data_IF_916822773532
#
_entry.id   IF_916822773532
#
_cell.length_a   1.000
_cell.length_b   1.000
_cell.length_c   1.000
_cell.angle_alpha   90.00
_cell.angle_beta   90.00
_cell.angle_gamma   90.00
#
_symmetry.space_group_name_H-M   'P 1'
#
loop_
_entity.id
_entity.type
_entity.pdbx_description
1 polymer ?
#
# COMPACT_ATOMS: atom_id res chain seq x y z
N UNK A 1 7.36 24.90 6.75
CA UNK A 1 8.11 26.22 7.29
C UNK A 1 9.60 26.15 6.18
N UNK A 2 10.03 25.16 6.29
CA UNK A 2 11.65 24.63 5.77
C UNK A 2 11.71 25.11 4.01
N UNK A 3 10.74 24.39 3.85
CA UNK A 3 10.81 24.39 1.94
C UNK A 3 10.73 26.06 1.29
N UNK A 4 10.17 27.25 2.10
CA UNK A 4 10.67 28.79 1.74
C UNK A 4 12.05 29.26 2.00
N UNK A 5 12.63 28.72 3.02
CA UNK A 5 14.33 28.97 3.32
C UNK A 5 15.37 28.40 2.19
N UNK A 6 14.71 27.28 1.44
CA UNK A 6 15.66 26.88 0.67
C UNK A 6 15.24 26.85 -0.48
N UNK A 7 14.33 27.58 -1.21
CA UNK A 7 13.88 28.03 -2.05
C UNK A 7 14.27 29.47 -2.48
N UNK A 8 14.24 30.22 -1.30
CA UNK A 8 15.18 31.49 -0.86
C UNK A 8 16.47 31.59 -1.50
N UNK A 9 16.97 30.24 -0.68
CA UNK A 9 18.77 30.31 -0.71
C UNK A 9 18.79 30.03 -2.00
N UNK A 10 18.28 29.21 -2.72
CA UNK A 10 18.17 29.27 -4.00
C UNK A 10 18.23 29.56 -5.04
N UNK A 11 17.01 30.82 -5.15
CA UNK A 11 16.47 31.81 -5.76
C UNK A 11 17.84 32.80 -5.55
N UNK A 12 18.40 32.98 -4.28
CA UNK A 12 19.67 33.83 -4.15
C UNK A 12 20.88 33.73 -4.74
N UNK A 13 21.07 32.23 -4.20
CA UNK A 13 22.37 31.96 -5.35
C UNK A 13 22.36 31.81 -6.63
N UNK A 14 20.91 31.88 -7.61
CA UNK A 14 20.75 31.89 -8.44
C UNK A 14 20.49 33.71 -9.15
N UNK A 15 20.13 34.09 -8.53
CA UNK A 15 20.21 35.36 -8.88
C UNK A 15 21.85 35.98 -8.34
N UNK A 16 23.05 35.82 -8.02
CA UNK A 16 23.97 36.66 -7.75
C UNK A 16 24.89 35.68 -9.01
N UNK A 17 25.16 34.84 -9.34
CA UNK A 17 25.40 33.78 -10.08
C UNK A 17 24.49 34.25 -11.56
N UNK A 18 23.60 34.49 -11.64
CA UNK A 18 22.70 35.91 -13.04
C UNK A 18 23.55 36.42 -12.96
N UNK A 19 23.70 37.45 -12.09
CA UNK A 19 24.54 39.27 -12.08
C UNK A 19 25.33 39.03 -12.28
N UNK A 20 26.93 37.87 -12.00
CA UNK A 20 27.82 37.77 -12.17
C UNK A 20 27.87 37.40 -13.97
N UNK A 21 27.11 36.42 -14.06
CA UNK A 21 26.93 36.09 -15.48
C UNK A 21 26.80 37.36 -16.62
N UNK A 22 25.68 38.06 -16.02
CA UNK A 22 25.32 39.94 -17.00
C UNK A 22 26.33 40.14 -16.77
N UNK A 23 27.10 40.68 -15.65
CA UNK A 23 28.36 41.89 -15.66
C UNK A 23 29.60 40.99 -16.24
N UNK A 24 30.27 39.63 -16.33
CA UNK A 24 30.72 39.18 -17.41
C UNK A 24 30.69 39.18 -18.92
N UNK A 25 29.83 38.78 -18.73
CA UNK A 25 28.69 39.47 -20.12
C UNK A 25 28.97 40.71 -20.88
N UNK A 26 28.46 41.41 -19.95
CA UNK A 26 28.65 42.79 -20.68
C UNK A 26 29.93 43.81 -20.79
N UNK A 27 31.21 42.82 -19.86
CA UNK A 27 32.74 43.09 -19.80
C UNK A 27 33.35 42.45 -21.01
N UNK A 28 32.89 41.08 -21.39
CA UNK A 28 33.00 40.32 -22.98
C UNK A 28 32.70 41.00 -24.51
N UNK A 29 30.49 41.57 -24.25
CA UNK A 29 30.68 42.66 -24.95
C UNK A 29 31.69 43.67 -25.53
N UNK A 30 32.12 44.39 -24.57
CA UNK A 30 32.67 45.61 -24.34
C UNK A 30 34.06 45.21 -24.38
N UNK A 31 34.76 44.29 -23.96
CA UNK A 31 36.42 44.53 -24.33
C UNK A 31 36.62 44.13 -26.24
N UNK A 32 35.72 42.99 -26.08
CA UNK A 32 35.26 42.44 -28.08
C UNK A 32 35.50 43.50 -28.87
N UNK A 33 34.33 44.39 -28.79
CA UNK A 33 34.00 45.29 -28.95
C UNK A 33 35.39 46.50 -29.89
N UNK A 34 36.29 46.33 -28.55
CA UNK A 34 37.67 47.60 -28.69
C UNK A 34 38.43 46.32 -29.34
N UNK A 35 38.62 45.17 -28.98
CA UNK A 35 39.43 44.17 -29.90
C UNK A 35 39.65 43.95 -31.47
N UNK A 36 38.31 43.87 -32.14
CA UNK A 36 37.75 43.62 -33.46
C UNK A 36 37.48 44.94 -33.94
N UNK A 37 37.76 45.98 -33.59
CA UNK A 37 37.90 47.55 -33.95
C UNK A 37 39.36 47.70 -34.06
N UNK A 38 40.07 47.06 -33.15
CA UNK A 38 41.47 47.13 -33.77
C UNK A 38 41.99 46.32 -35.66
N UNK A 39 41.57 45.50 -35.51
CA UNK A 39 41.75 44.31 -36.41
C UNK A 39 41.30 44.47 -37.61
N UNK A 40 40.04 45.35 -37.79
CA UNK A 40 39.08 45.92 -38.73
C UNK A 40 38.28 44.62 -39.22
N UNK A 41 38.08 43.71 -38.51
CA UNK A 41 36.52 42.24 -38.66
C UNK A 41 35.56 42.94 -38.82
N UNK A 42 34.76 41.94 -39.93
CA UNK A 42 33.31 42.30 -40.84
C UNK A 42 32.78 42.35 -39.13
N UNK A 43 31.58 43.23 -39.11
CA UNK A 43 30.13 43.06 -38.00
C UNK A 43 29.71 42.16 -37.51
N UNK A 44 29.81 41.00 -38.25
CA UNK A 44 29.25 39.67 -38.41
C UNK A 44 29.66 38.80 -37.78
N UNK A 45 31.26 38.92 -37.60
CA UNK A 45 32.49 37.93 -36.73
C UNK A 45 32.30 38.61 -35.65
N UNK A 46 32.26 39.88 -35.52
CA UNK A 46 32.04 40.26 -33.91
C UNK A 46 30.72 40.07 -33.51
N UNK A 47 29.73 39.78 -33.77
CA UNK A 47 28.17 39.16 -33.11
C UNK A 47 28.29 37.94 -33.11
N UNK A 48 29.40 37.06 -33.85
CA UNK A 48 28.91 35.49 -33.53
C UNK A 48 30.15 35.46 -32.75
N UNK A 49 30.99 35.97 -32.47
CA UNK A 49 31.75 36.03 -31.21
C UNK A 49 31.62 36.20 -30.05
N UNK A 50 30.44 37.21 -29.98
CA UNK A 50 29.93 37.70 -28.90
C UNK A 50 28.67 36.62 -28.19
N UNK A 51 28.21 36.22 -29.58
CA UNK A 51 26.87 35.29 -29.46
C UNK A 51 27.45 33.56 -28.62
N UNK A 52 28.57 33.28 -28.82
CA UNK A 52 29.33 32.26 -28.79
C UNK A 52 29.73 32.49 -27.31
N UNK A 53 30.52 33.76 -26.51
CA UNK A 53 30.61 33.85 -25.57
C UNK A 53 29.85 33.65 -24.44
N UNK A 54 29.09 34.34 -24.94
CA UNK A 54 27.70 34.88 -23.77
C UNK A 54 26.93 32.96 -24.09
N UNK A 55 26.95 32.68 -24.91
CA UNK A 55 26.16 30.97 -24.65
C UNK A 55 27.42 30.71 -23.87
N UNK A 56 28.43 30.38 -24.11
CA UNK A 56 29.65 29.53 -23.10
C UNK A 56 29.72 30.36 -21.45
N UNK A 57 29.14 31.98 -21.42
CA UNK A 57 29.46 32.05 -20.26
C UNK A 57 28.38 31.46 -19.28
N UNK A 58 26.96 31.59 -20.26
CA UNK A 58 25.46 31.23 -19.73
C UNK A 58 25.89 30.05 -19.27
N UNK A 59 26.48 28.64 -20.11
CA UNK A 59 26.49 27.43 -19.66
C UNK A 59 27.37 26.86 -18.75
N UNK A 60 28.79 28.10 -18.42
CA UNK A 60 29.12 28.19 -17.27
C UNK A 60 28.68 28.42 -15.99
N UNK A 61 27.76 29.70 -15.91
CA UNK A 61 27.23 30.02 -15.02
C UNK A 61 26.52 28.55 -14.32
N UNK A 62 25.24 27.75 -15.54
CA UNK A 62 24.46 27.06 -15.17
C UNK A 62 25.23 25.64 -14.53
N UNK A 63 26.05 25.67 -15.40
CA UNK A 63 26.81 24.46 -14.46
C UNK A 63 27.16 24.58 -13.27
N UNK A 64 27.80 25.88 -12.65
CA UNK A 64 28.23 26.25 -11.74
C UNK A 64 26.66 26.16 -10.42
N UNK A 65 25.96 26.63 -11.43
CA UNK A 65 24.70 26.53 -9.89
C UNK A 65 24.27 24.98 -9.46
N UNK A 66 24.18 24.13 -10.81
CA UNK A 66 23.67 22.97 -10.73
C UNK A 66 24.74 22.35 -9.55
N UNK A 67 26.60 22.77 -9.98
CA UNK A 67 27.24 21.92 -9.13
C UNK A 67 26.83 22.20 -7.70
N UNK A 68 26.83 23.91 -7.00
CA UNK A 68 26.79 24.35 -6.04
C UNK A 68 25.27 23.70 -5.43
N UNK A 69 24.00 23.86 -5.86
CA UNK A 69 23.21 23.34 -5.78
C UNK A 69 22.87 21.81 -5.20
N UNK A 70 24.24 20.70 -6.48
CA UNK A 70 24.11 19.65 -5.63
C UNK A 70 25.52 19.35 -4.07
N UNK A 71 26.03 20.37 -4.17
CA UNK A 71 27.02 20.34 -2.68
C UNK A 71 26.21 20.63 -1.71
N UNK A 72 25.25 21.74 -1.67
CA UNK A 72 24.31 22.41 -0.73
C UNK A 72 23.29 21.36 -0.56
N UNK A 73 22.82 20.54 -1.51
CA UNK A 73 21.91 19.37 -0.71
C UNK A 73 22.45 18.17 -0.06
N UNK A 74 23.81 17.67 -1.07
CA UNK A 74 24.61 16.85 0.05
C UNK A 74 24.72 16.91 1.33
N UNK A 75 25.46 18.10 1.66
CA UNK A 75 26.02 18.46 2.65
C UNK A 75 24.79 19.04 4.06
N UNK A 76 23.70 18.72 3.40
CA UNK A 76 22.04 19.26 3.88
C UNK A 76 21.90 17.60 4.37
N UNK A 77 21.77 16.61 3.45
CA UNK A 77 21.51 15.12 3.32
C UNK A 77 22.60 14.67 4.67
N UNK A 78 23.41 14.96 4.26
CA UNK A 78 24.88 14.47 5.48
C UNK A 78 24.46 14.89 6.95
N UNK A 79 23.86 16.18 7.12
CA UNK A 79 23.67 16.82 8.30
C UNK A 79 22.46 16.25 8.78
N UNK A 80 21.21 15.81 7.55
CA UNK A 80 20.40 15.37 8.78
C UNK A 80 20.49 14.13 8.77
N UNK A 81 21.13 13.68 8.19
CA UNK A 81 21.68 12.11 8.61
C UNK A 81 22.14 11.95 9.81
N UNK A 82 23.08 12.85 9.94
CA UNK A 82 24.05 12.60 11.37
C UNK A 82 22.81 12.98 12.27
N UNK A 83 22.34 14.30 12.28
CA UNK A 83 20.97 14.04 13.23
C UNK A 83 20.55 13.56 13.70
N UNK A 84 19.61 12.69 12.32
CA UNK A 84 18.82 11.31 12.76
C UNK A 84 19.71 10.14 13.61
N UNK A 85 21.04 9.91 12.76
CA UNK A 85 21.86 9.16 13.94
C UNK A 85 22.00 9.15 14.94
N UNK A 86 22.22 10.45 15.38
CA UNK A 86 22.84 10.39 16.87
C UNK A 86 21.32 11.13 17.84
N UNK A 87 20.17 11.58 17.01
CA UNK A 87 18.46 11.48 17.79
C UNK A 87 17.82 9.61 17.85
N UNK A 88 18.37 8.81 16.97
CA UNK A 88 18.31 7.51 17.10
C UNK A 88 18.85 7.06 18.24
N UNK A 89 20.24 6.97 18.35
CA UNK A 89 21.24 6.63 19.75
C UNK A 89 20.89 7.08 20.89
N UNK A 90 20.32 8.52 21.10
CA UNK A 90 19.56 9.28 22.17
C UNK A 90 18.45 8.68 22.85
N UNK A 91 17.42 8.00 21.70
CA UNK A 91 16.30 7.20 21.96
C UNK A 91 16.27 6.34 22.29
N UNK A 92 17.33 5.54 21.61
CA UNK A 92 17.59 3.95 22.39
C UNK A 92 18.60 3.69 23.18
N UNK A 93 19.54 4.72 23.95
CA UNK A 93 19.71 4.37 25.40
C UNK A 93 18.12 5.28 26.09
N UNK A 94 17.56 5.83 26.01
CA UNK A 94 16.55 6.66 26.45
C UNK A 94 15.36 5.23 27.09
N UNK A 95 15.58 4.50 25.88
CA UNK A 95 14.36 3.59 26.00
C UNK A 95 14.85 2.01 27.28
N UNK A 96 16.36 1.76 26.49
CA UNK A 96 16.89 0.63 26.98
C UNK A 96 17.18 1.16 28.54
N UNK A 97 18.23 2.45 28.69
CA UNK A 97 19.20 2.73 29.62
C UNK A 97 18.34 3.40 30.98
N UNK A 98 17.21 3.50 30.73
CA UNK A 98 16.18 4.49 31.66
C UNK A 98 16.35 5.63 32.19
N UNK A 99 16.84 6.76 31.25
CA UNK A 99 17.14 8.04 31.05
C UNK A 99 16.58 8.50 30.38
N UNK A 100 15.28 9.63 30.72
CA UNK A 100 14.51 10.28 29.74
C UNK A 100 15.38 10.91 28.57
N UNK A 101 14.11 11.48 27.54
CA UNK A 101 15.05 11.72 26.32
C UNK A 101 14.69 13.21 26.76
N UNK A 102 16.31 14.22 25.86
CA UNK A 102 15.30 15.47 26.29
C UNK A 102 14.11 15.96 25.81
N UNK A 103 13.68 17.06 26.68
CA UNK A 103 12.19 17.38 26.59
C UNK A 103 11.96 18.25 25.50
N UNK A 104 11.02 17.94 24.61
CA UNK A 104 10.40 18.47 23.18
C UNK A 104 10.22 20.28 23.38
N UNK A 105 10.72 20.93 22.33
CA UNK A 105 10.52 20.50 21.30
C UNK A 105 11.80 20.02 20.26
N UNK A 106 11.34 18.82 19.35
CA UNK A 106 12.47 17.97 19.05
C UNK A 106 12.39 18.71 17.37
N UNK A 107 13.50 18.31 16.59
CA UNK A 107 13.89 18.92 15.42
C UNK A 107 12.99 17.52 14.65
N UNK A 108 12.36 18.14 13.11
CA UNK A 108 12.47 17.11 12.39
C UNK A 108 13.30 15.25 12.14
N UNK A 109 14.46 15.25 12.37
CA UNK A 109 15.50 14.40 12.25
C UNK A 109 15.12 13.81 13.55
N UNK A 110 14.66 13.67 14.74
CA UNK A 110 14.21 13.49 16.24
C UNK A 110 13.10 12.48 16.09
N UNK A 111 11.77 12.94 15.31
CA UNK A 111 10.45 12.95 14.85
C UNK A 111 10.68 11.91 13.92
N UNK A 112 11.75 11.73 12.95
CA UNK A 112 12.00 10.65 12.02
C UNK A 112 13.17 9.18 12.38
N UNK A 113 13.34 9.59 13.62
CA UNK A 113 13.90 8.49 14.50
C UNK A 113 12.79 8.07 15.32
N UNK A 114 11.72 8.83 16.28
CA UNK A 114 10.89 8.08 16.88
C UNK A 114 10.02 7.03 16.00
N UNK A 115 9.60 7.66 14.74
CA UNK A 115 8.58 6.92 13.62
C UNK A 115 9.49 5.35 13.13
N UNK A 116 10.27 5.68 13.11
CA UNK A 116 11.64 4.47 12.54
C UNK A 116 11.56 3.76 13.70
N UNK A 117 11.87 3.53 15.16
CA UNK A 117 12.07 2.72 16.41
C UNK A 117 10.79 2.44 16.69
N UNK A 118 9.38 3.17 16.63
CA UNK A 118 7.76 2.86 16.19
C UNK A 118 7.49 1.55 15.15
N UNK A 119 8.05 1.52 14.54
CA UNK A 119 7.81 0.73 13.35
C UNK A 119 8.50 -0.80 14.02
N UNK A 120 9.94 -0.42 14.18
CA UNK A 120 11.02 -1.66 14.30
C UNK A 120 10.45 -2.18 15.47
N UNK A 121 9.91 -1.34 17.41
CA UNK A 121 9.56 -1.98 18.42
C UNK A 121 8.07 -2.23 18.55
N UNK A 122 8.04 -3.02 19.53
CA UNK A 122 6.30 -3.82 20.02
C UNK A 122 5.87 -3.95 21.35
N UNK A 123 4.90 -3.60 21.62
CA UNK A 123 4.93 -3.84 23.39
C UNK A 123 5.24 -2.61 23.81
N UNK A 124 5.65 -2.55 25.08
CA UNK A 124 5.88 -1.53 26.31
C UNK A 124 6.79 -0.43 25.62
N UNK A 125 7.09 -0.41 24.66
CA UNK A 125 8.56 0.50 23.72
C UNK A 125 7.71 1.36 23.08
N UNK A 126 7.29 0.38 22.50
CA UNK A 126 5.76 1.22 21.15
C UNK A 126 5.33 2.30 21.63
N UNK A 127 4.55 1.85 23.03
CA UNK A 127 3.50 2.52 24.00
C UNK A 127 4.37 3.71 24.57
N UNK A 128 5.88 3.34 24.70
CA UNK A 128 6.45 4.43 25.25
C UNK A 128 7.06 5.48 24.45
N UNK A 129 7.42 5.17 23.23
CA UNK A 129 7.28 5.94 22.05
C UNK A 129 6.31 6.40 21.85
N UNK A 130 5.07 6.08 21.51
CA UNK A 130 3.90 6.98 21.52
C UNK A 130 3.72 7.95 22.84
N UNK A 131 4.00 8.03 23.75
CA UNK A 131 3.39 9.12 24.78
C UNK A 131 4.87 9.83 24.31
N UNK A 132 6.12 9.91 24.13
CA UNK A 132 6.92 10.33 23.31
C UNK A 132 6.00 11.62 21.99
N UNK A 133 5.89 11.05 21.11
CA UNK A 133 4.98 11.31 20.36
C UNK A 133 4.23 12.36 20.56
N UNK A 134 3.05 12.00 21.35
CA UNK A 134 2.02 13.08 22.32
C UNK A 134 2.52 14.10 22.86
N UNK A 135 3.86 13.76 23.61
CA UNK A 135 4.53 14.86 24.18
C UNK A 135 4.54 15.90 22.97
N UNK A 136 5.55 15.60 22.18
CA UNK A 136 5.91 16.05 21.10
C UNK A 136 5.28 16.88 20.12
N UNK A 137 3.75 16.74 20.18
CA UNK A 137 2.75 17.36 19.56
C UNK A 137 3.29 17.60 18.33
N UNK A 138 3.44 16.34 17.07
CA UNK A 138 4.09 16.70 15.81
C UNK A 138 3.18 17.68 15.28
N UNK A 139 3.44 18.02 14.10
CA UNK A 139 2.69 19.48 12.90
C UNK A 139 1.66 18.78 12.16
N UNK A 140 2.14 16.83 11.94
CA UNK A 140 1.30 16.39 11.15
C UNK A 140 -0.11 17.07 10.83
N UNK A 141 -1.22 16.69 12.01
CA UNK A 141 -2.39 16.80 12.14
C UNK A 141 -2.90 18.23 11.71
N UNK A 142 -1.67 19.30 12.45
CA UNK A 142 -2.15 20.71 11.66
C UNK A 142 -1.76 20.65 10.17
N UNK A 143 -0.83 20.53 9.57
CA UNK A 143 -0.93 19.92 8.03
C UNK A 143 -1.79 19.91 7.57
N UNK A 144 -2.44 18.78 7.45
CA UNK A 144 -3.65 18.35 6.78
C UNK A 144 -5.20 19.18 7.27
N UNK A 145 -4.80 20.27 8.25
CA UNK A 145 -5.75 21.06 8.52
C UNK A 145 -5.82 22.08 7.81
N UNK A 146 -4.90 22.69 7.15
CA UNK A 146 -4.64 23.39 6.44
C UNK A 146 -4.88 23.61 5.08
N UNK A 147 -5.29 24.72 4.29
CA UNK A 147 -5.59 24.77 2.63
C UNK A 147 -4.41 24.95 1.91
N UNK A 148 -3.26 25.40 2.62
CA UNK A 148 -2.17 26.31 1.61
C UNK A 148 -1.24 24.71 2.30
N UNK A 149 -1.32 23.33 2.58
CA UNK A 149 -0.27 22.40 2.63
C UNK A 149 -0.21 22.36 0.93
N UNK A 150 0.67 21.68 0.60
CA UNK A 150 0.97 21.23 -0.69
C UNK A 150 0.65 19.77 -0.82
N UNK A 151 0.43 18.96 -2.08
CA UNK A 151 0.12 18.09 -1.88
C UNK A 151 1.41 16.68 -1.38
N UNK A 152 2.36 17.05 -1.84
CA UNK A 152 3.74 16.74 -0.67
C UNK A 152 3.53 16.52 0.63
N UNK A 153 3.55 17.51 1.05
CA UNK A 153 3.41 17.50 1.97
C UNK A 153 2.39 17.20 3.01
N UNK A 154 1.40 16.94 2.53
CA UNK A 154 -0.10 15.95 2.73
C UNK A 154 0.36 14.59 2.96
N UNK A 155 0.70 13.99 1.85
CA UNK A 155 1.34 12.68 1.58
C UNK A 155 1.99 12.59 2.74
N UNK A 156 3.09 13.20 2.65
CA UNK A 156 4.04 13.01 4.45
C UNK A 156 3.29 13.28 5.52
N UNK A 157 2.48 13.95 5.71
CA UNK A 157 1.69 14.32 7.13
C UNK A 157 0.91 12.84 6.93
N UNK A 158 0.33 12.38 6.44
CA UNK A 158 -0.21 11.20 6.43
C UNK A 158 0.53 9.84 6.76
N UNK A 159 1.47 9.52 5.68
CA UNK A 159 2.63 8.40 6.19
C UNK A 159 2.68 8.62 7.47
N UNK A 160 3.30 9.81 7.89
CA UNK A 160 4.03 9.55 9.69
C UNK A 160 2.74 9.50 10.30
N UNK A 161 1.28 9.86 10.14
CA UNK A 161 0.31 9.50 10.86
C UNK A 161 0.10 8.50 11.24
N UNK A 162 0.23 7.55 9.90
CA UNK A 162 0.20 6.10 9.98
C UNK A 162 1.38 5.18 10.23
N UNK A 163 2.68 5.45 11.00
CA UNK A 163 3.76 5.30 11.13
C UNK A 163 3.83 5.78 12.91
N UNK A 164 3.18 6.73 13.33
CA UNK A 164 3.05 7.46 14.42
C UNK A 164 2.17 6.11 15.42
N UNK A 165 0.71 5.99 14.40
CA UNK A 165 -0.49 4.68 15.24
C UNK A 165 -0.94 5.80 16.76
N UNK A 166 -1.25 6.80 16.49
CA UNK A 166 -1.84 7.42 17.39
C UNK A 166 -3.39 7.89 17.27
N UNK A 167 -4.45 7.02 18.19
CA UNK A 167 -5.53 7.02 17.66
C UNK A 167 -6.25 7.76 17.82
N UNK A 168 -5.63 9.03 18.16
CA UNK A 168 -6.10 10.48 18.68
C UNK A 168 -5.94 11.37 17.54
N UNK A 169 -5.42 10.87 16.22
CA UNK A 169 -5.03 11.54 15.11
C UNK A 169 -5.91 11.19 13.75
N UNK A 170 -6.63 9.88 14.17
CA UNK A 170 -7.93 9.43 13.19
C UNK A 170 -8.87 10.89 12.52
N UNK A 171 -9.32 11.29 13.81
CA UNK A 171 -10.29 12.50 12.88
C UNK A 171 -9.19 13.77 12.31
N UNK A 172 -8.25 14.05 12.02
CA UNK A 172 -7.37 14.59 11.23
C UNK A 172 -7.58 13.96 9.72
N UNK A 173 -6.94 12.46 10.20
CA UNK A 173 -6.79 11.55 8.64
C UNK A 173 -8.62 11.57 8.08
N UNK A 174 -9.51 11.17 8.59
CA UNK A 174 -11.26 11.00 8.07
C UNK A 174 -11.82 11.74 7.02
N UNK A 175 -11.94 12.91 6.93
CA UNK A 175 -12.08 14.01 6.14
C UNK A 175 -11.32 13.90 5.00
N UNK A 176 -9.99 13.37 4.54
CA UNK A 176 -8.90 12.68 3.25
C UNK A 176 -9.82 11.41 2.52
N UNK A 177 -10.62 10.44 3.35
CA UNK A 177 -11.48 9.43 2.38
C UNK A 177 -12.39 9.69 1.54
N UNK A 178 -12.63 11.52 1.52
CA UNK A 178 -13.43 11.50 0.58
C UNK A 178 -12.98 12.77 -0.22
N UNK A 179 -11.08 13.11 -0.28
CA UNK A 179 -11.05 14.08 -1.10
C UNK A 179 -10.73 13.49 -2.32
N UNK A 180 -10.67 14.48 -2.94
CA UNK A 180 -10.75 14.51 -5.15
C UNK A 180 -9.93 13.43 -5.54
N UNK A 181 -8.42 13.80 -4.86
CA UNK A 181 -7.03 13.38 -5.04
C UNK A 181 -7.11 11.57 -4.80
N UNK A 182 -7.25 10.36 -6.07
CA UNK A 182 -7.07 9.35 -5.92
C UNK A 182 -6.22 8.73 -4.61
N UNK A 183 -4.82 9.21 -4.45
CA UNK A 183 -3.55 9.28 -3.83
C UNK A 183 -3.69 9.51 -2.47
N UNK A 184 -4.57 11.05 -2.43
CA UNK A 184 -4.52 11.35 -1.01
C UNK A 184 -5.96 10.33 -0.14
N UNK A 185 -7.13 9.81 -1.23
CA UNK A 185 -7.92 9.18 -0.68
C UNK A 185 -7.28 7.88 -0.31
N UNK A 186 -6.37 7.24 -0.77
CA UNK A 186 -5.63 5.98 -0.49
C UNK A 186 -4.62 6.07 0.68
N UNK A 187 -3.68 6.60 0.61
CA UNK A 187 -2.87 7.52 1.79
C UNK A 187 -3.56 7.44 3.03
N UNK A 188 -4.78 8.25 3.16
CA UNK A 188 -5.51 8.20 4.05
C UNK A 188 -6.47 6.92 4.94
N UNK A 189 -6.52 6.12 3.60
CA UNK A 189 -7.65 4.85 4.39
C UNK A 189 -6.07 3.77 4.90
N UNK A 190 -5.11 3.95 3.95
CA UNK A 190 -3.69 3.18 5.12
C UNK A 190 -3.56 4.04 5.83
N UNK A 191 -3.45 4.66 6.38
CA UNK A 191 -3.06 5.61 7.28
C UNK A 191 -4.27 5.66 8.44
N UNK A 192 -5.26 5.58 8.21
CA UNK A 192 -6.61 5.46 9.00
C UNK A 192 -6.41 3.97 9.64
N UNK A 193 -6.18 2.82 8.81
CA UNK A 193 -6.12 1.47 9.00
C UNK A 193 -5.37 1.37 10.00
N UNK A 194 -4.11 1.67 10.13
CA UNK A 194 -2.82 1.74 11.37
C UNK A 194 -3.25 1.88 12.26
N UNK A 195 -4.47 3.51 12.47
CA UNK A 195 -4.13 4.13 13.49
C UNK A 195 -5.49 4.18 14.26
N UNK A 196 -6.97 3.37 13.59
CA UNK A 196 -7.89 3.47 14.05
C UNK A 196 -8.05 2.32 14.89
N UNK A 197 -8.73 2.58 16.31
CA UNK A 197 -8.72 1.48 17.62
C UNK A 197 -10.38 1.61 17.98
N UNK A 198 -10.48 0.83 18.48
CA UNK A 198 -11.79 0.39 19.37
C UNK A 198 -12.97 1.02 18.25
N UNK A 199 -13.38 2.69 19.21
CA UNK A 199 -14.62 3.09 18.37
C UNK A 199 -14.58 3.79 16.81
N UNK A 200 -13.09 3.75 17.17
CA UNK A 200 -12.59 4.42 16.29
C UNK A 200 -12.89 3.25 14.53
N UNK A 201 -12.80 2.06 14.28
CA UNK A 201 -13.18 1.01 13.39
C UNK A 201 -14.25 1.32 13.20
N UNK A 202 -15.63 1.99 13.52
CA UNK A 202 -16.77 2.06 13.04
C UNK A 202 -16.80 3.57 12.32
N UNK A 203 -16.40 4.17 12.61
CA UNK A 203 -15.92 5.55 12.36
C UNK A 203 -15.11 5.46 10.81
N UNK A 204 -13.89 4.71 10.67
CA UNK A 204 -13.43 4.01 9.42
C UNK A 204 -14.23 3.64 8.34
N UNK A 205 -15.19 2.85 9.47
CA UNK A 205 -15.70 1.53 8.28
C UNK A 205 -16.79 2.86 7.62
N UNK A 206 -17.45 3.70 8.47
CA UNK A 206 -18.05 4.75 7.59
C UNK A 206 -18.05 5.46 6.53
N UNK A 207 -16.19 6.14 7.06
CA UNK A 207 -15.71 6.68 6.07
C UNK A 207 -15.16 5.67 4.78
N UNK A 208 -14.66 4.33 4.67
CA UNK A 208 -14.89 4.11 3.76
C UNK A 208 -16.09 3.26 2.73
N UNK A 209 -16.82 3.16 3.31
CA UNK A 209 -18.09 2.72 2.74
C UNK A 209 -18.16 4.13 1.54
N UNK A 210 -18.25 5.34 2.00
CA UNK A 210 -18.07 6.62 1.39
C UNK A 210 -16.95 7.16 0.34
N UNK A 211 -15.92 6.25 0.51
CA UNK A 211 -14.53 6.75 -0.38
C UNK A 211 -14.71 6.38 -1.75
N UNK A 212 -15.32 5.54 -2.15
CA UNK A 212 -15.43 4.96 -3.66
C UNK A 212 -14.10 4.66 -4.20
N UNK A 213 -13.22 3.49 -2.89
CA UNK A 213 -12.09 2.85 -3.05
C UNK A 213 -12.11 1.79 -4.15
N UNK A 214 -11.25 1.36 -5.15
CA UNK A 214 -11.45 0.28 -5.61
C UNK A 214 -11.40 -0.83 -4.61
N UNK A 215 -11.92 -2.15 -5.11
CA UNK A 215 -11.90 -3.57 -4.22
C UNK A 215 -10.39 -4.04 -3.81
N UNK A 216 -9.51 -3.92 -4.77
CA UNK A 216 -8.01 -4.17 -4.53
C UNK A 216 -7.69 -3.12 -3.43
N UNK A 217 -7.98 -2.20 -3.41
CA UNK A 217 -7.14 -0.88 -2.49
C UNK A 217 -8.16 -1.19 -0.95
N UNK A 218 -9.36 -1.64 -1.17
CA UNK A 218 -10.38 -1.91 0.20
C UNK A 218 -9.93 -3.33 0.85
N UNK A 219 -9.33 -4.10 -0.37
CA UNK A 219 -8.69 -5.26 0.22
C UNK A 219 -7.49 -5.31 1.53
N UNK A 220 -6.25 -4.26 0.53
CA UNK A 220 -5.20 -3.54 1.09
C UNK A 220 -5.26 -3.18 2.57
N UNK A 221 -6.57 -2.19 3.02
CA UNK A 221 -7.08 -1.77 4.15
C UNK A 221 -7.37 -2.65 5.15
N UNK A 222 -8.11 -3.75 4.69
CA UNK A 222 -8.80 -4.57 5.64
C UNK A 222 -7.51 -5.47 5.51
N UNK A 223 -6.37 -6.31 5.33
CA UNK A 223 -5.63 -6.26 5.55
C UNK A 223 -4.42 -5.69 6.41
N UNK A 224 -4.24 -4.77 6.23
CA UNK A 224 -3.40 -3.36 7.34
C UNK A 224 -4.12 -3.94 8.78
N UNK A 225 -5.74 -3.69 8.72
CA UNK A 225 -5.97 -3.77 10.11
C UNK A 225 -5.92 -5.36 11.11
N UNK A 226 -5.72 -6.11 10.29
CA UNK A 226 -5.18 -7.68 10.65
C UNK A 226 -6.44 -8.05 11.73
N UNK A 227 -5.99 -8.45 12.91
CA UNK A 227 -6.89 -9.06 13.39
C UNK A 227 -8.36 -7.90 13.97
N UNK A 228 -8.31 -6.64 13.95
CA UNK A 228 -9.20 -5.51 14.05
C UNK A 228 -9.35 -5.10 12.96
N UNK A 229 -9.88 -6.42 11.51
CA UNK A 229 -10.54 -5.80 10.71
C UNK A 229 -12.14 -6.20 10.61
N UNK A 230 -12.30 -7.24 11.83
CA UNK A 230 -13.70 -7.67 12.36
C UNK A 230 -14.96 -6.81 11.73
N UNK A 231 -14.85 -5.19 12.72
CA UNK A 231 -15.96 -4.27 12.87
C UNK A 231 -16.49 -3.62 11.46
N UNK A 232 -14.80 -3.48 10.72
CA UNK A 232 -15.04 -2.78 9.51
C UNK A 232 -15.50 -4.23 8.02
N UNK A 233 -14.98 -5.39 8.16
CA UNK A 233 -15.83 -6.47 7.46
C UNK A 233 -17.22 -6.21 7.93
N UNK A 234 -17.62 -6.51 8.74
CA UNK A 234 -19.12 -6.20 9.34
C UNK A 234 -19.55 -5.40 8.34
N UNK A 235 -19.57 -4.36 8.42
CA UNK A 235 -19.99 -2.76 7.93
C UNK A 235 -19.99 -3.36 6.42
N UNK A 236 -19.24 -3.64 5.68
CA UNK A 236 -19.24 -3.82 4.84
C UNK A 236 -19.96 -4.75 4.23
N UNK A 237 -20.02 -6.09 4.41
CA UNK A 237 -20.74 -7.17 4.42
C UNK A 237 -22.68 -6.52 4.24
N UNK A 238 -22.79 -5.62 5.54
CA UNK A 238 -24.11 -5.01 5.84
C UNK A 238 -24.42 -4.35 5.27
N UNK A 239 -23.53 -3.19 4.65
CA UNK A 239 -24.00 -2.07 4.12
C UNK A 239 -22.96 -1.87 2.75
N UNK A 240 -21.87 -2.39 2.55
CA UNK A 240 -21.72 -2.00 1.29
C UNK A 240 -21.83 -2.71 -0.29
N UNK A 241 -21.47 -1.64 -0.93
CA UNK A 241 -21.60 -2.20 -2.23
C UNK A 241 -20.81 -3.62 -2.61
N UNK A 242 -20.83 -3.43 -4.06
CA UNK A 242 -20.01 -4.51 -4.89
C UNK A 242 -18.56 -4.71 -4.33
N UNK A 243 -17.94 -3.44 -4.82
CA UNK A 243 -16.31 -3.26 -4.59
C UNK A 243 -16.45 -3.97 -2.76
N UNK A 244 -16.74 -3.23 -2.08
CA UNK A 244 -16.73 -3.36 -0.02
C UNK A 244 -17.14 -4.95 -0.25
N UNK A 245 -18.43 -5.64 -0.78
CA UNK A 245 -18.64 -6.66 -0.33
C UNK A 245 -17.82 -7.69 -1.05
N UNK A 246 -16.69 -7.95 -2.07
CA UNK A 246 -15.89 -8.30 -3.13
C UNK A 246 -14.25 -8.22 -1.78
N UNK A 247 -14.46 -7.12 -1.36
CA UNK A 247 -12.89 -6.74 -0.42
C UNK A 247 -13.19 -7.67 1.50
N UNK A 248 -14.43 -7.58 1.62
CA UNK A 248 -15.22 -8.15 3.09
C UNK A 248 -14.70 -9.40 2.82
N UNK A 249 -15.19 -10.36 1.50
CA UNK A 249 -15.28 -11.46 1.48
C UNK A 249 -13.91 -12.37 1.55
N UNK A 250 -12.93 -12.03 0.65
CA UNK A 250 -11.86 -11.89 0.64
C UNK A 250 -10.82 -11.73 1.69
N UNK A 251 -10.91 -10.75 2.48
CA UNK A 251 -10.24 -10.12 3.85
C UNK A 251 -10.74 -11.65 4.76
N UNK A 252 -11.97 -11.54 4.83
CA UNK A 252 -12.62 -13.32 5.70
C UNK A 252 -11.95 -14.30 5.77
N UNK A 253 -11.36 -14.72 4.46
CA UNK A 253 -10.62 -15.54 4.06
C UNK A 253 -8.99 -15.72 4.23
N UNK A 254 -8.91 -14.39 4.29
CA UNK A 254 -7.22 -14.20 4.13
C UNK A 254 -6.75 -14.04 5.61
N UNK A 255 -7.48 -13.77 6.42
CA UNK A 255 -7.32 -13.22 7.96
C UNK A 255 -7.70 -13.97 9.02
N UNK A 256 -8.71 -15.29 8.33
CA UNK A 256 -8.91 -16.34 9.13
C UNK A 256 -9.82 -15.89 10.01
N UNK A 257 -11.03 -14.73 10.14
CA UNK A 257 -12.05 -14.21 10.61
C UNK A 257 -12.97 -15.82 10.78
N UNK A 258 -12.74 -16.50 11.33
CA UNK A 258 -13.43 -17.86 11.29
C UNK A 258 -15.20 -17.26 11.91
N UNK A 259 -14.95 -16.25 13.15
CA UNK A 259 -16.26 -16.32 13.47
C UNK A 259 -17.55 -15.37 12.37
N UNK A 260 -16.45 -15.16 11.60
CA UNK A 260 -17.32 -14.60 10.40
C UNK A 260 -18.10 -15.75 8.67
N UNK A 261 -17.78 -16.66 9.58
CA UNK A 261 -17.91 -17.74 8.47
C UNK A 261 -19.20 -18.19 8.15
N UNK A 262 -19.93 -17.78 9.45
CA UNK A 262 -21.89 -17.70 9.18
C UNK A 262 -22.25 -16.63 8.43
N UNK A 263 -21.59 -15.38 8.31
CA UNK A 263 -21.91 -14.34 7.71
C UNK A 263 -21.66 -14.52 6.29
N UNK A 264 -20.69 -15.63 5.78
CA UNK A 264 -20.68 -15.06 4.13
C UNK A 264 -21.89 -16.42 3.39
N UNK A 265 -22.14 -17.49 4.17
CA UNK A 265 -23.05 -18.54 3.65
C UNK A 265 -24.43 -17.45 2.32
N UNK A 266 -24.59 -16.69 3.30
CA UNK A 266 -25.52 -15.85 2.48
C UNK A 266 -25.03 -15.70 0.89
N UNK A 267 -24.10 -15.20 0.86
CA UNK A 267 -22.97 -14.89 -0.67
C UNK A 267 -23.16 -16.53 -1.79
N UNK A 268 -22.82 -17.25 -1.32
CA UNK A 268 -23.00 -18.68 -2.39
C UNK A 268 -24.50 -18.13 -3.18
N UNK A 269 -25.49 -17.79 -2.35
CA UNK A 269 -26.86 -17.52 -3.50
C UNK A 269 -26.88 -16.46 -4.44
N UNK A 270 -25.70 -15.37 -4.59
CA UNK A 270 -25.35 -14.43 -5.09
C UNK A 270 -25.73 -14.64 -6.52
N UNK A 271 -26.18 -13.09 -6.97
CA UNK A 271 -26.18 -13.90 -8.93
C UNK A 271 -24.93 -13.52 -9.74
N UNK A 272 -24.19 -12.55 -8.79
CA UNK A 272 -23.00 -11.72 -9.08
C UNK A 272 -21.36 -12.82 -9.08
N UNK A 273 -20.97 -13.06 -10.13
CA UNK A 273 -20.35 -14.90 -9.91
C UNK A 273 -18.97 -14.63 -9.16
N UNK A 274 -18.34 -13.01 -9.28
CA UNK A 274 -17.42 -12.93 -8.83
C UNK A 274 -17.54 -12.67 -7.24
N UNK A 275 -18.44 -12.28 -6.26
CA UNK A 275 -18.87 -12.25 -5.43
C UNK A 275 -19.29 -13.99 -4.78
N UNK A 276 -19.95 -14.70 -5.62
CA UNK A 276 -20.38 -16.01 -5.40
C UNK A 276 -18.61 -16.83 -5.18
N UNK A 277 -17.94 -16.38 -6.39
CA UNK A 277 -16.45 -16.85 -6.14
C UNK A 277 -15.73 -16.65 -4.92
N UNK A 278 -16.01 -15.58 -4.71
CA UNK A 278 -15.05 -14.80 -3.59
C UNK A 278 -15.62 -15.71 -1.85
N UNK A 279 -17.01 -16.02 -1.61
CA UNK A 279 -17.68 -16.38 -0.94
C UNK A 279 -16.94 -17.75 -0.67
N UNK A 280 -16.69 -18.49 -1.81
CA UNK A 280 -16.45 -20.14 -2.40
C UNK A 280 -15.14 -20.10 -1.31
N UNK A 281 -14.32 -19.26 -1.89
CA UNK A 281 -12.92 -18.97 -1.33
C UNK A 281 -12.33 -18.70 0.18
N UNK A 282 -13.99 -18.14 0.22
CA UNK A 282 -13.95 -17.36 1.82
C UNK A 282 -14.00 -18.36 2.86
N UNK A 283 -14.80 -19.19 2.81
CA UNK A 283 -15.19 -20.54 3.38
C UNK A 283 -14.24 -21.49 2.99
N UNK A 284 -13.64 -21.58 1.76
CA UNK A 284 -12.85 -22.77 2.02
C UNK A 284 -11.28 -22.78 2.40
N UNK A 285 -10.81 -21.12 2.63
CA UNK A 285 -9.71 -20.59 3.51
C UNK A 285 -10.07 -20.86 4.68
N UNK A 286 -11.68 -20.42 5.69
CA UNK A 286 -11.67 -20.49 6.36
C UNK A 286 -11.39 -22.21 7.24
N UNK A 287 -11.72 -23.28 6.30
CA UNK A 287 -11.96 -24.37 6.62
C UNK A 287 -13.64 -24.43 6.91
N UNK A 288 -14.40 -23.95 6.84
CA UNK A 288 -15.88 -23.83 7.04
C UNK A 288 -16.72 -24.59 6.31
N UNK A 289 -17.33 -25.65 6.74
CA UNK A 289 -18.31 -26.56 6.00
C UNK A 289 -19.53 -26.16 6.03
N UNK A 290 -19.86 -25.78 4.12
CA UNK A 290 -21.28 -24.88 4.29
C UNK A 290 -22.19 -25.87 4.32
N UNK A 291 -22.72 -26.53 5.66
CA UNK A 291 -23.96 -27.41 6.26
C UNK A 291 -25.22 -27.10 5.49
N UNK A 292 -25.67 -27.85 5.07
CA UNK A 292 -27.28 -26.72 4.61
C UNK A 292 -27.43 -26.27 3.07
N UNK A 293 -26.11 -25.92 3.02
CA UNK A 293 -26.04 -25.04 1.38
C UNK A 293 -25.56 -26.43 0.28
N UNK A 294 -25.45 -27.34 0.15
CA UNK A 294 -25.43 -28.65 -0.66
C UNK A 294 -25.28 -28.86 -1.97
N UNK A 295 -26.62 -28.03 -2.09
CA UNK A 295 -27.59 -27.44 -3.25
C UNK A 295 -26.91 -26.51 -3.97
N UNK A 296 -26.71 -25.43 -3.62
CA UNK A 296 -25.85 -24.47 -3.97
C UNK A 296 -24.42 -24.83 -4.49
N UNK A 297 -23.54 -25.14 -3.63
CA UNK A 297 -22.52 -26.20 -4.29
C UNK A 297 -22.49 -26.82 -5.52
N UNK A 298 -23.54 -28.08 -5.61
CA UNK A 298 -23.51 -28.68 -6.98
C UNK A 298 -23.83 -28.17 -7.84
N UNK A 299 -24.85 -26.81 -7.75
CA UNK A 299 -25.45 -25.96 -8.64
C UNK A 299 -23.89 -25.31 -9.42
N UNK A 300 -23.26 -24.63 -8.25
CA UNK A 300 -21.77 -24.14 -8.56
C UNK A 300 -21.24 -24.49 -9.48
N UNK A 301 -20.88 -26.46 -9.02
CA UNK A 301 -20.36 -27.54 -9.71
C UNK A 301 -20.54 -27.70 -11.31
N UNK A 302 -21.84 -26.82 -11.43
CA UNK A 302 -22.42 -27.28 -13.20
C UNK A 302 -21.99 -25.55 -13.91
N UNK A 303 -21.70 -24.61 -12.76
CA UNK A 303 -21.83 -23.31 -13.43
C UNK A 303 -20.79 -23.23 -15.43
N UNK A 304 -21.01 -22.28 -15.85
CA UNK A 304 -20.28 -22.14 -17.18
C UNK A 304 -19.22 -21.82 -16.65
N UNK A 305 -18.71 -20.87 -16.19
CA UNK A 305 -17.41 -20.63 -15.43
C UNK A 305 -16.65 -21.63 -14.89
N UNK A 306 -15.40 -21.44 -15.18
CA UNK A 306 -14.40 -22.92 -15.01
C UNK A 306 -14.47 -22.20 -13.74
N UNK A 307 -13.87 -21.14 -13.28
CA UNK A 307 -13.70 -20.93 -11.78
C UNK A 307 -14.22 -20.86 -10.79
N UNK A 308 -15.87 -20.76 -11.00
CA UNK A 308 -17.03 -21.12 -10.52
C UNK A 308 -16.44 -22.78 -9.93
N UNK A 309 -16.63 -23.65 -11.00
CA UNK A 309 -16.69 -25.13 -10.94
C UNK A 309 -15.22 -25.71 -9.66
N UNK A 310 -14.26 -24.68 -9.98
CA UNK A 310 -12.80 -25.14 -9.40
C UNK A 310 -13.28 -24.82 -7.97
N UNK A 311 -13.60 -23.71 -7.09
CA UNK A 311 -13.97 -23.42 -6.27
C UNK A 311 -15.12 -24.03 -5.35
N UNK A 312 -16.45 -24.48 -5.58
CA UNK A 312 -17.56 -25.17 -5.55
C UNK A 312 -16.87 -26.90 -5.20
N UNK A 313 -15.74 -27.54 -6.16
CA UNK A 313 -15.31 -28.78 -5.82
C UNK A 313 -14.24 -28.67 -4.62
N UNK A 314 -13.50 -27.49 -4.44
CA UNK A 314 -12.62 -27.63 -3.30
C UNK A 314 -13.58 -27.48 -1.82
N UNK A 315 -14.28 -26.64 -2.24
CA UNK A 315 -15.41 -26.48 -0.76
C UNK A 315 -16.08 -27.37 -0.38
N UNK A 316 -16.47 -28.30 -2.03
CA UNK A 316 -17.14 -29.75 -1.54
C UNK A 316 -16.60 -30.54 -0.19
N UNK A 317 -15.28 -30.54 -0.58
CA UNK A 317 -14.73 -31.54 0.02
C UNK A 317 -14.43 -31.54 1.71
N UNK A 318 -15.22 -29.90 2.19
CA UNK A 318 -14.91 -30.08 2.99
C UNK A 318 -16.04 -30.15 4.18
N UNK A 319 -17.31 -30.92 3.14
CA UNK A 319 -18.04 -31.46 4.00
C UNK A 319 -18.55 -32.86 4.42
N UNK A 320 -17.17 -33.27 3.70
CA UNK A 320 -17.02 -35.02 4.14
C UNK A 320 -18.16 -35.77 4.13
N UNK A 321 -19.28 -36.08 3.45
CA UNK A 321 -20.28 -36.56 3.24
C UNK A 321 -19.75 -37.42 2.12
N UNK A 322 -21.16 -37.98 2.13
CA UNK A 322 -21.06 -38.97 0.54
C UNK A 322 -21.67 -38.41 -0.61
N UNK A 323 -22.53 -37.40 -0.33
CA UNK A 323 -23.00 -36.34 -1.44
C UNK A 323 -21.89 -35.46 -2.24
N UNK A 324 -21.11 -35.24 -1.26
CA UNK A 324 -19.53 -34.38 -1.58
C UNK A 324 -19.45 -35.48 -2.48
N UNK A 325 -18.49 -36.66 -1.88
CA UNK A 325 -17.63 -37.74 -2.46
C UNK A 325 -18.21 -38.01 -4.15
N UNK A 326 -19.73 -38.42 -3.91
CA UNK A 326 -20.48 -38.79 -5.57
C UNK A 326 -20.52 -37.31 -6.57
N UNK A 327 -20.70 -35.87 -5.62
CA UNK A 327 -20.39 -34.75 -6.86
C UNK A 327 -18.28 -34.72 -7.37
N UNK A 328 -17.95 -34.80 -6.73
CA UNK A 328 -16.28 -34.82 -6.87
C UNK A 328 -15.97 -35.95 -7.69
N UNK A 329 -16.26 -36.73 -7.57
CA UNK A 329 -16.21 -37.99 -8.68
C UNK A 329 -16.57 -37.69 -9.98
N UNK A 330 -18.17 -37.60 -9.71
CA UNK A 330 -18.46 -36.94 -10.97
C UNK A 330 -17.57 -36.07 -11.68
N UNK A 331 -17.00 -34.96 -10.90
CA UNK A 331 -16.31 -33.58 -11.81
C UNK A 331 -14.73 -34.06 -11.85
N UNK A 332 -14.49 -35.14 -12.10
CA UNK A 332 -13.30 -35.75 -12.32
C UNK A 332 -13.48 -35.94 -13.78
N UNK A 333 -15.02 -35.90 -14.49
CA UNK A 333 -15.02 -35.62 -16.34
C UNK A 333 -15.24 -34.48 -16.28
N UNK A 334 -14.50 -33.34 -15.92
CA UNK A 334 -14.98 -31.94 -16.40
C UNK A 334 -13.91 -31.39 -17.57
N UNK A 335 -14.53 -31.14 -17.89
CA UNK A 335 -13.91 -30.33 -19.59
C UNK A 335 -12.26 -29.98 -19.04
N UNK A 336 -12.47 -29.21 -17.84
CA UNK A 336 -11.47 -28.50 -17.24
C UNK A 336 -10.43 -28.97 -16.76
N UNK A 337 -9.58 -29.23 -17.30
CA UNK A 337 -8.03 -29.45 -16.03
C UNK A 337 -8.27 -29.25 -14.56
N UNK A 338 -8.60 -28.04 -14.51
CA UNK A 338 -8.40 -27.29 -13.12
C UNK A 338 -9.14 -27.76 -11.88
N UNK A 339 -10.99 -28.27 -12.87
CA UNK A 339 -11.84 -28.66 -11.98
C UNK A 339 -11.52 -30.36 -11.87
N UNK A 340 -11.24 -30.80 -12.63
CA UNK A 340 -10.99 -32.13 -12.27
C UNK A 340 -9.62 -31.92 -11.27
N UNK A 341 -8.54 -31.50 -11.54
CA UNK A 341 -7.60 -31.59 -10.36
C UNK A 341 -7.60 -30.80 -9.31
N UNK A 342 -9.27 -29.87 -8.94
CA UNK A 342 -9.85 -29.86 -7.61
C UNK A 342 -10.89 -30.87 -6.96
N UNK A 343 -11.11 -31.41 -8.12
CA UNK A 343 -11.96 -32.68 -7.69
C UNK A 343 -11.18 -34.65 -7.23
N UNK A 344 -9.75 -34.25 -7.97
CA UNK A 344 -8.94 -35.12 -7.35
C UNK A 344 -8.33 -34.95 -5.88
N UNK A 345 -8.02 -33.38 -5.40
CA UNK A 345 -7.46 -32.99 -4.43
C UNK A 345 -8.02 -32.95 -3.40
N UNK A 346 -9.71 -32.94 -3.75
CA UNK A 346 -11.17 -33.09 -2.44
C UNK A 346 -11.12 -34.40 -1.97
N UNK A 347 -11.08 -35.34 -3.30
CA UNK A 347 -11.36 -36.76 -2.96
C UNK A 347 -10.05 -37.18 -1.89
N UNK A 348 -8.81 -36.96 -2.24
CA UNK A 348 -7.70 -37.13 -1.50
C UNK A 348 -8.19 -36.47 -0.11
N UNK A 349 -8.53 -35.33 0.15
CA UNK A 349 -8.69 -34.67 1.40
C UNK A 349 -9.44 -35.25 2.52
N UNK A 350 -10.38 -35.77 1.90
CA UNK A 350 -11.71 -36.82 2.26
C UNK A 350 -11.10 -38.05 2.90
N UNK A 351 -10.61 -38.76 1.59
CA UNK A 351 -10.09 -39.86 2.28
C UNK A 351 -9.01 -40.58 0.79
N UNK A 352 -7.96 -40.72 0.99
CA UNK A 352 -7.23 -41.53 0.33
C UNK A 352 -7.69 -42.77 -0.81
N UNK A 353 -8.28 -43.61 0.10
CA UNK A 353 -9.21 -44.51 -0.81
C UNK A 353 -10.07 -44.13 -1.60
N UNK A 354 -10.71 -43.07 -1.21
CA UNK A 354 -11.79 -42.80 -2.68
C UNK A 354 -11.25 -42.05 -4.34
N UNK A 355 -9.55 -41.86 -4.07
CA UNK A 355 -9.07 -41.50 -4.64
C UNK A 355 -8.18 -42.51 -5.38
N UNK A 356 -7.61 -43.20 -4.58
CA UNK A 356 -7.28 -44.34 -5.01
C UNK A 356 -8.16 -45.78 -5.78
N UNK A 357 -9.98 -45.48 -5.74
CA UNK A 357 -10.33 -46.06 -6.55
C UNK A 357 -10.65 -45.17 -7.54
N UNK A 358 -11.08 -43.98 -7.65
CA UNK A 358 -10.78 -42.95 -8.63
C UNK A 358 -9.62 -44.04 -9.94
N UNK A 359 -8.63 -43.74 -8.94
CA UNK A 359 -7.63 -43.89 -10.12
C UNK A 359 -7.64 -45.25 -10.90
N UNK A 360 -8.38 -46.10 -10.06
CA UNK A 360 -8.60 -47.46 -10.64
C UNK A 360 -9.29 -47.85 -11.60
N UNK A 361 -11.22 -47.02 -11.07
CA UNK A 361 -11.92 -47.74 -11.87
C UNK A 361 -12.95 -46.60 -12.20
N UNK A 362 -12.31 -45.31 -12.25
CA UNK A 362 -12.78 -44.18 -12.54
C UNK A 362 -13.33 -44.26 -14.20
N UNK A 363 -14.85 -44.31 -15.09
CA UNK A 363 -15.14 -44.18 -16.28
C UNK A 363 -14.30 -43.54 -17.03
N UNK A 364 -13.95 -41.98 -17.24
CA UNK A 364 -13.06 -41.63 -18.19
C UNK A 364 -11.65 -41.56 -17.65
N UNK A 365 -11.04 -41.49 -19.00
CA UNK A 365 -9.73 -42.09 -18.95
C UNK A 365 -9.02 -40.67 -18.24
N UNK A 366 -9.51 -39.57 -18.68
CA UNK A 366 -8.42 -37.92 -17.85
C UNK A 366 -8.93 -38.06 -16.43
N UNK A 367 -10.03 -38.27 -15.99
CA UNK A 367 -10.11 -38.67 -14.51
C UNK A 367 -9.33 -39.60 -13.75
N UNK A 368 -9.18 -40.31 -14.45
CA UNK A 368 -8.02 -41.90 -13.49
C UNK A 368 -6.74 -40.88 -13.79
N UNK A 369 -6.65 -40.32 -15.09
CA UNK A 369 -5.09 -39.87 -14.70
C UNK A 369 -5.17 -38.75 -13.98
N UNK A 370 -5.74 -38.10 -13.84
CA UNK A 370 -5.39 -37.18 -13.34
C UNK A 370 -5.38 -37.54 -11.55
N UNK A 371 -6.57 -38.49 -11.15
CA UNK A 371 -6.33 -39.39 -9.76
C UNK A 371 -5.15 -39.65 -9.91
N UNK A 372 -4.67 -40.43 -10.46
CA UNK A 372 -3.51 -41.26 -10.52
C UNK A 372 -2.12 -39.85 -10.16
N UNK A 373 -2.18 -38.75 -10.86
CA UNK A 373 -1.57 -37.72 -10.80
C UNK A 373 -1.24 -37.80 -9.53
N UNK A 374 -2.89 -36.80 -8.63
CA UNK A 374 -2.87 -36.10 -7.61
C UNK A 374 -2.28 -37.64 -6.30
N UNK A 375 -2.48 -38.71 -7.07
CA UNK A 375 -1.43 -39.69 -5.80
C UNK A 375 -0.12 -40.03 -5.82
N UNK A 376 0.09 -39.75 -6.93
CA UNK A 376 1.57 -39.51 -6.63
C UNK A 376 2.47 -38.26 -6.60
N UNK A 377 1.52 -37.28 -6.61
CA UNK A 377 2.47 -35.58 -5.58
C UNK A 377 1.70 -36.14 -4.27
N UNK A 378 1.31 -36.91 -4.16
CA UNK A 378 0.80 -37.12 -2.30
C UNK A 378 1.54 -38.28 -1.91
N UNK A 379 2.14 -39.01 -2.56
CA UNK A 379 3.07 -40.34 -1.94
C UNK A 379 4.92 -39.79 -1.38
#
# INVERSE_FOLDING_TARGET
MWRRGERLYALLVFLVVFLEALALGGLVVAFSGRLFNLFGYPVAYRALFQALALTGLALSCLSAYILLYHAYTASKELRDRRAYEDWLTRFTQALFGGEPPPPPPWPRPALEALLSLREMLKGEFSERIAEWLRQANPPWPRILKTRFASRPLRLEALEALAQARLPETLEAILPYLSHPDSVLRLAAARAGARVAQGEGLGRLAEALLQAGLPRGALLEVLLLLEERAAPVVEAFLSRGGREELWAALEAIGRLKLVPLGERVLPFLDQADPELKAAALRALYRLRYPPQGYEGLLLAALKDEREFLRVHAARLLALLGNELAQRALWKALSDPSFYVRRAAAEGLLQMNKGFLAQAAERHPDPFGRAMAQQVLREAA
#
